data_IF_329047769939
#
_entry.id   IF_329047769939
#
_cell.length_a   1.000
_cell.length_b   1.000
_cell.length_c   1.000
_cell.angle_alpha   90.00
_cell.angle_beta   90.00
_cell.angle_gamma   90.00
#
_symmetry.space_group_name_H-M   'P 1'
#
loop_
_entity.id
_entity.type
_entity.pdbx_description
1 polymer ?
#
# COMPACT_ATOMS: atom_id res chain seq x y z
N UNK A 1 26.08 -3.63 3.33
CA UNK A 1 24.39 -3.59 2.96
C UNK A 1 23.58 -3.53 3.69
N UNK A 2 23.98 -3.78 5.36
CA UNK A 2 23.10 -3.81 6.55
C UNK A 2 22.81 -2.25 6.77
N UNK A 3 23.54 -1.21 6.44
CA UNK A 3 23.00 0.50 6.92
C UNK A 3 22.15 1.00 6.84
N UNK A 4 21.94 0.30 4.98
CA UNK A 4 20.70 1.29 4.36
C UNK A 4 19.17 0.52 4.73
N UNK A 5 19.36 -0.91 4.85
CA UNK A 5 17.94 -1.27 5.75
C UNK A 5 18.05 -0.75 6.92
N UNK A 6 18.16 -0.65 7.96
CA UNK A 6 17.95 0.04 8.93
C UNK A 6 17.63 1.52 8.62
N UNK A 7 17.51 2.20 8.21
CA UNK A 7 17.20 3.82 7.55
C UNK A 7 16.06 3.70 7.06
N UNK A 8 15.72 2.99 5.94
CA UNK A 8 14.45 2.59 5.46
C UNK A 8 13.31 2.08 6.70
N UNK A 9 14.06 1.72 7.17
CA UNK A 9 12.89 1.14 8.37
C UNK A 9 12.48 2.15 9.43
N UNK A 10 13.42 3.07 9.93
CA UNK A 10 13.41 3.80 10.64
C UNK A 10 12.74 5.17 10.28
N UNK A 11 12.90 5.48 9.07
CA UNK A 11 11.57 6.52 8.24
C UNK A 11 10.77 6.04 8.38
N UNK A 12 10.30 4.91 7.83
CA UNK A 12 8.76 4.05 8.00
C UNK A 12 8.17 3.85 9.20
N UNK A 13 8.73 3.54 10.07
CA UNK A 13 8.34 3.48 11.45
C UNK A 13 8.01 5.11 11.97
N UNK A 14 8.87 5.94 11.55
CA UNK A 14 8.29 7.34 11.88
C UNK A 14 6.84 8.15 11.55
N UNK A 15 7.19 7.82 10.05
CA UNK A 15 5.72 8.31 8.92
C UNK A 15 4.52 7.46 9.82
N UNK A 16 5.05 6.09 9.72
CA UNK A 16 3.48 5.06 10.46
C UNK A 16 3.46 5.86 12.25
N UNK A 17 4.24 6.12 13.16
CA UNK A 17 3.98 6.55 14.19
C UNK A 17 3.33 8.24 13.77
N UNK A 18 3.71 9.26 13.00
CA UNK A 18 3.10 10.14 12.74
C UNK A 18 1.87 9.78 12.21
N UNK A 19 1.38 8.67 11.33
CA UNK A 19 0.09 8.68 10.94
C UNK A 19 -1.05 8.25 12.00
N UNK A 20 -0.34 7.54 13.20
CA UNK A 20 -1.09 6.92 14.51
C UNK A 20 -1.35 8.05 14.88
N UNK A 21 -0.19 8.89 15.41
CA UNK A 21 -0.84 9.87 16.73
C UNK A 21 -1.84 11.02 15.70
N UNK A 22 -1.59 11.10 14.48
CA UNK A 22 -2.39 12.48 13.74
C UNK A 22 -4.04 11.64 13.54
N UNK A 23 -4.01 10.29 13.85
CA UNK A 23 -5.21 9.48 13.35
C UNK A 23 -6.01 10.04 11.70
N UNK A 24 -4.82 10.24 11.12
CA UNK A 24 -4.47 10.38 9.50
C UNK A 24 -5.11 8.93 8.97
N UNK A 25 -5.83 9.05 7.77
CA UNK A 25 -6.56 8.05 6.76
C UNK A 25 -5.79 7.88 5.95
N UNK A 26 -4.41 8.44 5.84
CA UNK A 26 -3.85 8.42 4.61
C UNK A 26 -2.42 8.68 5.37
N UNK A 27 -1.64 7.32 4.40
CA UNK A 27 -0.26 6.55 4.95
C UNK A 27 0.89 6.92 3.87
N UNK A 28 1.51 7.49 4.56
CA UNK A 28 3.00 8.38 3.18
C UNK A 28 3.45 7.77 3.57
N UNK A 29 4.08 6.99 2.74
CA UNK A 29 5.24 5.66 2.63
C UNK A 29 6.42 6.09 1.52
N UNK A 30 5.91 7.32 0.54
CA UNK A 30 6.52 7.56 -0.35
C UNK A 30 8.79 7.91 -0.27
N UNK A 31 9.42 7.72 -1.17
CA UNK A 31 10.75 8.21 -1.28
C UNK A 31 11.32 6.63 0.06
N UNK A 32 10.88 6.07 0.78
CA UNK A 32 11.35 5.69 1.85
C UNK A 32 12.83 4.44 1.39
N UNK A 33 12.57 4.24 -0.18
CA UNK A 33 14.05 2.95 -0.13
C UNK A 33 13.21 2.07 0.20
N UNK A 34 12.34 1.36 0.37
CA UNK A 34 11.41 0.31 0.86
C UNK A 34 11.76 -0.82 -0.58
N UNK A 35 12.98 -2.11 -0.02
CA UNK A 35 12.74 -3.10 -1.03
C UNK A 35 11.65 -4.38 -0.72
N UNK A 36 11.36 -4.28 0.41
CA UNK A 36 10.19 -4.91 0.87
C UNK A 36 9.36 -4.40 2.21
N UNK A 37 8.27 -4.59 2.22
CA UNK A 37 7.02 -3.86 3.16
C UNK A 37 7.89 -4.66 4.30
N UNK A 38 8.24 -3.84 5.91
CA UNK A 38 8.80 -4.28 6.71
C UNK A 38 8.12 -5.01 8.19
N UNK A 39 8.25 -6.13 8.21
CA UNK A 39 7.08 -7.24 9.05
C UNK A 39 6.58 -5.91 10.48
N UNK A 40 8.30 -5.18 10.99
CA UNK A 40 7.41 -4.89 12.43
C UNK A 40 5.86 -3.94 11.67
N UNK A 41 6.05 -3.09 10.81
CA UNK A 41 5.16 -1.97 10.40
C UNK A 41 3.77 -2.32 10.89
N UNK A 42 3.73 -3.62 10.70
CA UNK A 42 2.18 -4.33 10.75
C UNK A 42 1.98 -4.53 11.79
N UNK A 43 2.73 -4.36 13.09
CA UNK A 43 2.28 -4.77 14.07
C UNK A 43 2.04 -3.22 15.20
N UNK A 44 2.59 -2.09 14.48
CA UNK A 44 2.44 -0.44 14.78
C UNK A 44 1.01 -0.47 14.25
N UNK A 45 1.20 -0.59 12.88
CA UNK A 45 -0.32 -0.26 12.27
C UNK A 45 -1.83 -1.42 12.75
N UNK A 46 -1.47 -2.37 13.40
CA UNK A 46 -2.87 -3.05 13.86
C UNK A 46 -4.34 -2.53 14.11
N UNK A 47 -4.08 -1.61 14.62
CA UNK A 47 -5.37 -0.58 15.76
C UNK A 47 -5.91 0.68 14.54
N UNK A 48 -5.14 0.77 13.29
CA UNK A 48 -4.95 1.79 12.31
C UNK A 48 -5.36 1.57 11.54
N UNK A 49 -4.71 0.28 10.50
CA UNK A 49 -4.77 -0.14 9.59
C UNK A 49 -6.50 -0.22 9.00
N UNK A 50 -7.30 -0.21 9.70
CA UNK A 50 -9.06 -0.10 9.46
C UNK A 50 -9.57 1.32 9.05
N UNK A 51 -8.97 2.58 9.57
CA UNK A 51 -8.52 3.74 9.32
C UNK A 51 -8.30 4.35 8.01
N UNK A 52 -7.27 3.46 7.61
CA UNK A 52 -6.44 3.81 6.41
C UNK A 52 -7.07 3.43 5.03
N UNK A 53 -7.22 4.61 4.74
CA UNK A 53 -7.90 4.62 3.29
C UNK A 53 -7.17 5.00 1.95
N UNK A 54 -6.17 5.49 1.88
CA UNK A 54 -5.31 5.85 0.88
C UNK A 54 -3.66 5.50 2.01
N UNK A 55 -2.68 4.98 0.39
CA UNK A 55 -1.29 4.50 0.92
C UNK A 55 -0.65 5.11 -0.25
N UNK A 56 0.27 6.07 0.05
CA UNK A 56 1.08 6.00 -1.55
C UNK A 56 2.85 5.14 -0.54
N UNK A 57 3.16 4.56 -1.70
CA UNK A 57 4.27 3.41 -1.93
C UNK A 57 5.18 4.11 -2.92
N UNK A 58 5.40 5.31 -2.91
CA UNK A 58 5.45 5.99 -4.38
C UNK A 58 7.37 6.25 -4.01
N UNK A 59 7.73 6.10 -5.40
CA UNK A 59 9.65 6.00 -5.21
C UNK A 59 10.38 5.45 -4.16
N UNK A 60 9.86 4.22 -4.27
CA UNK A 60 10.10 2.61 -3.72
C UNK A 60 10.98 1.47 -4.70
N UNK A 61 11.43 1.13 -4.66
CA UNK A 61 12.37 -0.10 -4.85
C UNK A 61 11.23 -1.46 -4.61
N UNK A 62 10.34 -1.37 -3.99
CA UNK A 62 9.05 -2.76 -3.70
C UNK A 62 9.12 -3.71 -5.09
N UNK A 63 9.73 -4.83 -4.50
CA UNK A 63 9.37 -5.73 -5.92
C UNK A 63 7.84 -6.25 -5.97
N UNK A 64 7.16 -6.63 -4.88
CA UNK A 64 6.38 -6.98 -5.04
C UNK A 64 5.31 -6.69 -3.04
N UNK A 65 4.29 -6.95 -3.39
CA UNK A 65 3.45 -6.57 -1.97
C UNK A 65 3.06 -7.92 -2.07
N UNK A 66 3.18 -8.46 -0.64
CA UNK A 66 2.47 -9.46 -0.04
C UNK A 66 0.79 -9.51 0.12
N UNK A 67 0.53 -11.10 0.23
CA UNK A 67 -1.11 -10.93 0.66
C UNK A 67 -1.40 -10.18 1.62
N UNK A 68 -0.17 -10.48 2.93
CA UNK A 68 0.18 -9.72 4.11
C UNK A 68 -0.43 -8.34 4.32
N UNK A 69 0.47 -7.61 3.66
CA UNK A 69 0.07 -6.25 3.22
C UNK A 69 -1.16 -6.11 2.92
N UNK A 70 -1.84 -6.69 1.50
CA UNK A 70 -3.31 -6.66 1.23
C UNK A 70 -4.41 -6.97 2.56
N UNK A 71 -4.43 -8.19 3.25
CA UNK A 71 -5.07 -8.36 4.33
C UNK A 71 -4.96 -7.49 5.26
N UNK A 72 -4.22 -6.83 6.06
CA UNK A 72 -3.50 -5.24 6.83
C UNK A 72 -4.56 -4.34 6.27
N UNK A 73 -4.08 -3.84 4.93
CA UNK A 73 -4.83 -2.23 3.89
C UNK A 73 -5.86 -3.17 3.33
N UNK A 74 -6.84 -3.25 4.12
CA UNK A 74 -7.95 -3.66 3.31
C UNK A 74 -9.60 -2.94 2.98
N UNK A 75 -8.74 -1.63 3.27
CA UNK A 75 -9.84 -0.71 3.42
C UNK A 75 -9.56 0.50 2.47
N UNK A 76 -8.49 0.62 1.58
CA UNK A 76 -7.61 1.07 0.74
C UNK A 76 -9.18 1.51 -0.21
N UNK A 77 -9.53 2.72 -0.38
CA UNK A 77 -10.18 3.42 -1.40
C UNK A 77 -9.55 3.66 -2.68
N UNK A 78 -8.17 4.39 -2.38
CA UNK A 78 -7.63 4.69 -3.58
C UNK A 78 -6.07 4.49 -3.17
N UNK A 79 -5.17 4.42 -4.49
CA UNK A 79 -3.73 4.27 -4.30
C UNK A 79 -3.64 4.83 -5.68
N UNK A 80 -2.11 5.57 -5.81
CA UNK A 80 -1.56 6.45 -6.67
C UNK A 80 -1.01 5.32 -7.83
N UNK A 81 -1.99 4.92 -9.09
CA UNK A 81 -1.69 4.39 -9.92
C UNK A 81 -0.94 4.71 -10.89
N UNK A 82 -0.70 6.21 -11.40
CA UNK A 82 0.55 6.44 -11.86
C UNK A 82 2.00 6.48 -10.96
N UNK A 83 2.03 6.72 -10.04
CA UNK A 83 3.10 6.52 -9.25
C UNK A 83 3.42 5.16 -9.27
N UNK A 84 2.56 4.11 -9.13
CA UNK A 84 2.86 2.54 -9.20
C UNK A 84 3.31 2.15 -10.54
N UNK A 85 2.90 2.56 -11.61
CA UNK A 85 3.13 2.39 -12.69
C UNK A 85 4.42 2.67 -13.08
N UNK A 86 4.64 3.93 -12.59
CA UNK A 86 6.10 4.37 -12.92
C UNK A 86 6.90 3.87 -11.63
N UNK A 87 6.98 2.53 -11.26
CA UNK A 87 8.09 1.78 -10.29
C UNK A 87 8.80 0.76 -11.25
N UNK A 88 10.38 0.78 -11.80
CA UNK A 88 10.56 -0.03 -12.61
C UNK A 88 10.62 -1.42 -11.80
N UNK A 89 10.66 -1.68 -10.45
CA UNK A 89 10.98 -2.52 -10.20
C UNK A 89 9.63 -3.61 -9.52
N UNK A 90 8.71 -3.06 -10.04
CA UNK A 90 7.02 -3.20 -9.20
C UNK A 90 6.65 -4.88 -9.87
N UNK A 91 6.52 -5.72 -9.45
CA UNK A 91 5.94 -6.88 -10.92
C UNK A 91 4.37 -7.42 -10.70
N UNK A 92 3.85 -7.35 -9.43
CA UNK A 92 2.62 -7.59 -9.23
C UNK A 92 2.01 -6.53 -8.22
N UNK A 93 1.05 -6.61 -8.26
CA UNK A 93 -0.03 -5.51 -7.36
C UNK A 93 -1.35 -6.36 -7.01
N UNK A 94 -1.64 -6.68 -5.56
CA UNK A 94 -3.00 -7.66 -5.60
C UNK A 94 -3.87 -6.47 -4.54
N UNK A 95 -4.40 -5.84 -5.58
CA UNK A 95 -5.77 -4.83 -4.84
C UNK A 95 -7.06 -5.38 -4.34
N UNK A 96 -7.40 -6.66 -4.69
CA UNK A 96 -8.44 -7.69 -3.89
C UNK A 96 -8.67 -7.55 -2.75
N UNK A 97 -10.44 -7.25 -2.44
CA UNK A 97 -10.60 -7.11 -1.34
C UNK A 97 -10.50 -5.58 -0.76
N UNK A 98 -10.40 -4.87 -1.36
CA UNK A 98 -10.26 -3.27 -1.08
C UNK A 98 -11.19 -2.74 -1.85
N UNK A 99 -12.11 -2.01 -1.45
CA UNK A 99 -13.34 -0.76 -1.69
C UNK A 99 -13.10 0.51 -2.68
N UNK A 100 -11.58 0.08 -3.68
CA UNK A 100 -11.29 0.77 -4.41
C UNK A 100 -12.32 1.50 -5.86
N UNK A 101 -12.50 2.58 -5.32
CA UNK A 101 -13.57 3.94 -6.28
C UNK A 101 -13.53 3.39 -7.70
N UNK A 102 -14.54 3.79 -8.03
CA UNK A 102 -14.96 3.20 -9.06
C UNK A 102 -13.68 3.67 -10.52
N UNK A 103 -13.11 4.86 -10.29
CA UNK A 103 -12.25 6.03 -11.22
C UNK A 103 -10.93 5.02 -10.91
N UNK A 104 -10.31 4.70 -10.13
CA UNK A 104 -8.86 3.96 -10.35
C UNK A 104 -9.52 2.36 -10.63
N UNK A 105 -10.29 1.98 -10.43
CA UNK A 105 -10.75 0.65 -11.35
C UNK A 105 -10.43 0.70 -12.91
N UNK A 106 -11.65 2.27 -13.29
CA UNK A 106 -10.71 2.41 -14.71
C UNK A 106 -9.90 2.73 -15.49
N UNK A 107 -8.68 3.36 -14.58
CA UNK A 107 -7.67 4.31 -14.70
C UNK A 107 -6.20 3.64 -14.52
N UNK A 108 -6.67 2.34 -13.62
CA UNK A 108 -5.55 1.55 -13.53
C UNK A 108 -5.15 0.70 -13.91
N UNK A 109 -6.18 -0.49 -14.89
CA UNK A 109 -5.80 -1.26 -16.14
C UNK A 109 -4.38 -0.65 -17.11
N UNK A 110 -5.15 0.10 -17.70
CA UNK A 110 -4.63 0.84 -18.66
C UNK A 110 -3.14 1.54 -18.10
N UNK A 111 -2.98 1.59 -17.19
CA UNK A 111 -1.28 2.75 -17.14
C UNK A 111 -0.82 1.29 -16.20
N UNK A 112 -1.15 0.20 -15.80
CA UNK A 112 -0.35 -0.84 -15.01
C UNK A 112 0.45 -1.65 -16.15
N UNK A 113 1.79 -1.82 -16.36
CA UNK A 113 2.41 -3.00 -17.43
C UNK A 113 2.64 -4.02 -16.77
N UNK A 114 1.99 -4.60 -15.23
CA UNK A 114 2.40 -5.56 -14.73
C UNK A 114 1.12 -6.31 -14.07
N UNK A 115 1.30 -7.63 -13.15
CA UNK A 115 0.11 -8.14 -13.06
C UNK A 115 -0.64 -7.26 -11.89
N UNK A 116 -1.78 -6.71 -12.05
CA UNK A 116 -2.69 -6.40 -11.51
C UNK A 116 -3.59 -7.22 -11.23
N UNK A 117 -4.00 -7.98 -9.95
CA UNK A 117 -5.32 -8.45 -9.27
C UNK A 117 -5.99 -7.16 -8.75
N UNK A 118 -7.34 -7.63 -9.22
CA UNK A 118 -8.48 -6.67 -8.74
C UNK A 118 -9.66 -7.79 -8.62
N UNK A 119 -10.40 -7.36 -7.52
CA UNK A 119 -11.94 -8.18 -7.25
C UNK A 119 -12.50 -7.42 -8.15
N UNK A 120 -13.80 -8.44 -8.51
CA UNK A 120 -14.92 -8.62 -9.31
C UNK A 120 -15.73 -7.24 -9.03
N UNK A 121 -16.18 -6.20 -10.04
CA UNK A 121 -17.52 -5.47 -9.50
C UNK A 121 -18.46 -6.30 -7.98
N UNK A 122 -18.46 -5.42 -7.09
CA UNK A 122 -19.26 -6.22 -5.85
C UNK A 122 -18.69 -7.30 -5.19
N UNK A 123 -17.67 -7.59 -5.13
CA UNK A 123 -17.43 -8.68 -4.29
C UNK A 123 -17.34 -8.46 -2.41
N UNK A 124 -17.38 -7.38 -2.35
CA UNK A 124 -17.55 -7.12 -0.73
C UNK A 124 -18.88 -7.72 -0.32
N UNK A 125 -18.74 -8.48 0.44
CA UNK A 125 -20.01 -9.46 0.71
C UNK A 125 -20.62 -7.92 1.83
N UNK A 126 -21.57 -7.92 2.11
CA UNK A 126 -21.86 -6.63 3.13
C UNK A 126 -21.32 -7.24 4.54
N UNK A 127 -20.82 -6.68 4.96
CA UNK A 127 -19.63 -7.04 6.29
C UNK A 127 -21.25 -6.57 7.62
N UNK A 128 -21.53 -7.70 8.21
CA UNK A 128 -22.86 -8.17 8.86
C UNK A 128 -22.72 -6.99 10.34
#
# INVERSE_FOLDING_TARGET
MLKKMGEAVARVARKVNETVESGSDTLDLAECKLVSFPIGIYKVLRNVSGQIHLITLANNELKSLTSKFMTTFNQLRDVPVEKLAAMPALRSINLRFNPLNAEVRVIAPPLIKFDMLMSPDGARAPLP
#
